data_IF_639387135411
#
_entry.id   IF_639387135411
#
_cell.length_a   1.000
_cell.length_b   1.000
_cell.length_c   1.000
_cell.angle_alpha   90.00
_cell.angle_beta   90.00
_cell.angle_gamma   90.00
#
_symmetry.space_group_name_H-M   'P 1'
#
loop_
_entity.id
_entity.type
_entity.pdbx_description
1 polymer ?
#
# COMPACT_ATOMS: atom_id res chain seq x y z
N UNK A 1 38.68 27.17 11.50
CA UNK A 1 38.06 25.57 11.76
C UNK A 1 37.12 25.27 10.56
N UNK A 2 37.48 24.54 9.56
CA UNK A 2 36.34 24.27 8.54
C UNK A 2 36.54 22.60 9.39
N UNK A 3 34.96 22.38 9.31
CA UNK A 3 34.10 21.23 9.54
C UNK A 3 34.39 20.24 8.74
N UNK A 4 34.88 18.90 9.23
CA UNK A 4 35.49 17.82 8.47
C UNK A 4 34.72 17.68 7.32
N UNK A 5 35.06 17.44 6.81
CA UNK A 5 34.60 16.32 4.81
C UNK A 5 33.40 15.79 5.12
N UNK A 6 32.58 16.01 5.08
CA UNK A 6 31.42 15.30 4.77
C UNK A 6 31.47 14.01 3.17
N UNK A 7 32.23 12.91 3.70
CA UNK A 7 32.18 12.09 2.24
C UNK A 7 31.15 11.56 2.10
N UNK A 8 30.09 12.45 1.52
CA UNK A 8 28.94 11.56 1.23
C UNK A 8 29.02 9.75 0.65
N UNK A 9 30.23 9.53 0.21
CA UNK A 9 30.69 8.21 -0.64
C UNK A 9 30.44 7.22 1.01
N UNK A 10 30.87 8.00 1.60
CA UNK A 10 31.56 6.93 3.13
C UNK A 10 30.46 7.15 3.80
N UNK A 11 29.24 7.72 3.79
CA UNK A 11 27.89 8.20 4.66
C UNK A 11 26.77 7.14 4.21
N UNK A 12 26.62 6.70 2.57
CA UNK A 12 26.23 5.94 1.72
C UNK A 12 26.60 4.48 2.13
N UNK A 13 27.48 3.96 1.62
CA UNK A 13 28.34 2.70 2.66
C UNK A 13 27.83 2.18 3.50
N UNK A 14 27.82 3.02 4.52
CA UNK A 14 27.68 2.69 6.51
C UNK A 14 25.90 2.77 6.07
N UNK A 15 25.07 3.90 5.53
CA UNK A 15 23.58 3.58 5.39
C UNK A 15 23.29 2.20 4.69
N UNK A 16 23.82 1.79 3.67
CA UNK A 16 23.72 0.35 2.99
C UNK A 16 23.94 -1.08 3.62
N UNK A 17 25.36 -0.54 4.41
CA UNK A 17 25.66 -1.24 5.78
C UNK A 17 24.40 -1.51 6.62
N UNK A 18 23.80 -0.50 7.39
CA UNK A 18 23.03 -0.87 8.62
C UNK A 18 21.93 -1.27 7.56
N UNK A 19 21.55 -0.88 6.49
CA UNK A 19 19.86 -1.54 5.89
C UNK A 19 20.34 -3.16 5.31
N UNK A 20 21.64 -3.58 5.40
CA UNK A 20 22.00 -5.39 5.33
C UNK A 20 22.04 -5.60 6.87
N UNK A 21 22.28 -4.93 7.89
CA UNK A 21 21.84 -5.96 9.16
C UNK A 21 20.98 -5.87 10.04
N UNK A 22 19.89 -4.55 9.38
CA UNK A 22 18.42 -5.06 9.74
C UNK A 22 18.07 -5.94 9.03
N UNK A 23 18.25 -6.48 7.59
CA UNK A 23 17.61 -7.29 6.71
C UNK A 23 18.20 -8.66 7.64
N UNK A 24 19.57 -8.41 7.91
CA UNK A 24 19.74 -10.08 9.08
C UNK A 24 19.15 -10.39 9.78
N UNK A 25 18.33 -9.08 10.38
CA UNK A 25 17.93 -8.89 11.86
C UNK A 25 19.08 -8.94 13.21
N UNK A 26 20.32 -8.17 12.58
CA UNK A 26 21.05 -8.00 13.46
C UNK A 26 21.20 -6.75 13.96
N UNK A 27 20.24 -5.60 13.39
CA UNK A 27 19.96 -4.17 14.49
C UNK A 27 18.78 -4.18 14.01
N UNK A 28 18.05 -3.25 15.06
CA UNK A 28 16.64 -2.83 14.74
C UNK A 28 16.93 -1.23 14.04
N UNK A 29 16.14 -1.13 13.36
CA UNK A 29 15.88 0.37 12.57
C UNK A 29 14.33 0.49 12.74
N UNK A 30 14.22 1.98 12.73
CA UNK A 30 12.92 2.23 12.88
C UNK A 30 12.45 2.30 11.16
N UNK A 31 11.61 1.08 10.67
CA UNK A 31 11.07 0.99 9.79
C UNK A 31 9.85 0.68 9.37
N UNK A 32 8.85 2.11 8.08
CA UNK A 32 7.97 1.99 8.19
C UNK A 32 7.86 1.03 6.92
N UNK A 33 6.91 0.24 6.97
CA UNK A 33 6.63 -0.98 6.22
C UNK A 33 5.17 -0.44 4.84
N UNK A 34 5.73 -0.17 4.26
CA UNK A 34 4.20 0.78 3.54
C UNK A 34 4.29 -0.48 2.64
N UNK A 35 2.53 -1.06 2.92
CA UNK A 35 2.15 -2.16 1.64
C UNK A 35 1.99 -1.56 0.53
N UNK A 36 2.67 -2.44 -0.56
CA UNK A 36 3.27 -2.05 -1.40
C UNK A 36 1.66 -2.05 -2.78
N UNK A 37 0.09 -2.95 -2.14
CA UNK A 37 -0.59 -2.82 -2.44
C UNK A 37 -0.80 -3.51 -3.92
N UNK A 38 0.21 -4.17 -4.36
CA UNK A 38 0.52 -5.05 -5.58
C UNK A 38 -1.03 -5.15 -6.45
N UNK A 39 -1.20 -4.78 -7.71
CA UNK A 39 -2.56 -4.96 -8.62
C UNK A 39 -3.40 -6.39 -8.75
N UNK A 40 -2.40 -7.68 -7.92
CA UNK A 40 -3.10 -9.25 -7.87
C UNK A 40 -3.40 -8.40 -6.57
N UNK A 41 -2.74 -8.43 -5.36
CA UNK A 41 -3.44 -8.39 -4.28
C UNK A 41 -5.01 -7.81 -4.53
N UNK A 42 -5.05 -6.23 -4.96
CA UNK A 42 -6.04 -5.84 -5.21
C UNK A 42 -7.07 -6.68 -5.52
N UNK A 43 -7.16 -7.16 -7.09
CA UNK A 43 -7.69 -7.89 -7.48
C UNK A 43 -8.91 -9.26 -6.11
N UNK A 44 -7.68 -9.91 -5.81
CA UNK A 44 -8.20 -10.42 -4.59
C UNK A 44 -8.84 -9.93 -3.66
N UNK A 45 -8.74 -8.86 -3.63
CA UNK A 45 -9.47 -8.48 -2.14
C UNK A 45 -11.00 -7.84 -2.72
N UNK A 46 -11.17 -7.70 -4.30
CA UNK A 46 -11.84 -7.86 -4.96
C UNK A 46 -12.83 -8.85 -4.78
N UNK A 47 -12.30 -9.88 -5.28
CA UNK A 47 -12.65 -11.01 -5.90
C UNK A 47 -13.53 -11.43 -4.27
N UNK A 48 -13.05 -11.71 -3.31
CA UNK A 48 -13.39 -11.83 -2.18
C UNK A 48 -14.65 -11.42 -1.78
N UNK A 49 -15.07 -10.52 -1.92
CA UNK A 49 -16.59 -9.66 -1.64
C UNK A 49 -17.28 -9.24 -3.06
N UNK A 50 -16.78 -9.50 -3.98
CA UNK A 50 -17.56 -9.18 -5.70
C UNK A 50 -17.48 -9.69 -6.58
N UNK A 51 -17.81 -10.51 -7.74
CA UNK A 51 -17.90 -11.26 -8.66
C UNK A 51 -17.04 -10.32 -9.93
N UNK A 52 -17.57 -9.00 -9.89
CA UNK A 52 -17.20 -8.26 -11.10
C UNK A 52 -16.96 -6.58 -10.49
N UNK A 53 -16.05 -5.73 -11.29
CA UNK A 53 -15.67 -4.41 -11.11
C UNK A 53 -16.71 -3.44 -10.50
N UNK A 54 -17.92 -4.08 -11.15
CA UNK A 54 -18.91 -2.90 -11.46
C UNK A 54 -19.71 -3.62 -10.07
N UNK A 55 -20.03 -4.73 -9.58
CA UNK A 55 -20.44 -4.79 -8.21
C UNK A 55 -20.32 -4.84 -7.17
N UNK A 56 -18.26 -4.44 -7.43
CA UNK A 56 -17.86 -4.11 -6.15
C UNK A 56 -17.81 -2.33 -5.98
N UNK A 57 -18.17 -1.81 -7.06
CA UNK A 57 -18.64 -0.41 -7.36
C UNK A 57 -20.08 -0.05 -6.19
N UNK A 58 -21.02 -1.00 -7.10
CA UNK A 58 -22.08 -0.96 -6.23
C UNK A 58 -22.29 -1.21 -4.98
N UNK A 59 -21.06 -2.16 -3.93
CA UNK A 59 -21.13 -2.28 -3.02
C UNK A 59 -20.39 -1.07 -1.74
N UNK A 60 -19.29 -0.65 -2.30
CA UNK A 60 -18.19 0.04 -1.70
C UNK A 60 -18.16 1.79 -2.19
N UNK A 61 -18.72 1.85 -3.38
CA UNK A 61 -18.52 2.81 -4.20
C UNK A 61 -17.57 3.40 -5.01
N UNK A 62 -16.52 2.69 -4.80
CA UNK A 62 -15.28 2.37 -5.65
C UNK A 62 -15.60 2.27 -7.02
N UNK A 63 -15.35 3.62 -7.95
CA UNK A 63 -15.81 3.30 -9.45
C UNK A 63 -15.06 1.79 -10.20
N UNK A 64 -15.68 1.50 -11.08
CA UNK A 64 -14.90 -0.12 -11.82
C UNK A 64 -14.14 0.32 -12.81
N UNK A 65 -14.24 1.42 -12.95
CA UNK A 65 -12.92 2.08 -13.87
C UNK A 65 -11.69 1.93 -13.40
N UNK A 66 -11.78 3.01 -11.89
CA UNK A 66 -10.56 2.67 -10.89
C UNK A 66 -9.86 1.50 -10.17
N UNK A 67 -10.58 0.63 -10.18
CA UNK A 67 -10.40 -0.68 -9.71
C UNK A 67 -9.85 -1.47 -11.15
N UNK A 68 -10.37 -1.40 -12.25
CA UNK A 68 -9.66 -1.95 -13.22
C UNK A 68 -8.32 -1.83 -13.96
N UNK A 69 -8.13 0.20 -13.28
CA UNK A 69 -6.82 0.90 -13.76
C UNK A 69 -5.68 0.08 -13.00
N UNK A 70 -6.15 -0.19 -11.37
CA UNK A 70 -5.48 -0.49 -10.31
C UNK A 70 -5.42 -2.13 -10.81
N UNK A 71 -6.25 -3.01 -10.64
CA UNK A 71 -5.84 -4.38 -11.07
C UNK A 71 -5.03 -4.70 -12.71
N UNK A 72 -4.99 -3.82 -13.35
CA UNK A 72 -4.21 -3.93 -14.67
C UNK A 72 -2.44 -2.84 -13.96
N UNK A 73 -2.69 -2.69 -12.67
CA UNK A 73 -1.31 -1.90 -12.48
C UNK A 73 -1.34 -0.32 -13.54
N UNK A 74 -2.15 0.02 -14.22
CA UNK A 74 -2.28 1.00 -14.95
C UNK A 74 -2.06 2.68 -14.23
N UNK A 75 -2.84 2.34 -12.86
CA UNK A 75 -2.59 3.14 -11.82
C UNK A 75 -2.34 2.33 -10.76
N UNK A 76 -1.83 3.31 -9.63
CA UNK A 76 -1.16 2.45 -8.40
C UNK A 76 -2.49 3.45 -7.18
N UNK A 77 -3.38 2.65 -5.95
CA UNK A 77 -3.93 3.50 -5.50
C UNK A 77 -3.04 4.52 -4.24
N UNK A 78 -3.85 5.61 -3.94
CA UNK A 78 -2.67 6.70 -3.12
C UNK A 78 -3.20 5.92 -2.37
N UNK A 79 -2.68 7.07 -0.94
CA UNK A 79 -2.44 6.29 0.89
C UNK A 79 -4.07 5.99 1.26
N UNK A 80 -4.66 7.54 0.88
CA UNK A 80 -6.09 6.65 1.46
C UNK A 80 -6.90 5.51 0.91
N UNK A 81 -6.74 5.74 -0.67
CA UNK A 81 -7.48 4.40 -1.31
C UNK A 81 -6.49 2.74 -0.89
N UNK A 82 -5.40 2.93 -0.69
CA UNK A 82 -4.77 1.65 -0.28
C UNK A 82 -5.68 1.23 1.58
N UNK A 83 -5.95 2.58 2.29
CA UNK A 83 -5.96 2.42 3.77
C UNK A 83 -7.93 1.66 3.36
N UNK A 84 -8.81 2.10 2.43
CA UNK A 84 -10.04 2.11 2.06
C UNK A 84 -10.13 0.55 1.41
N UNK A 85 -9.12 -0.05 1.06
CA UNK A 85 -9.20 -1.56 0.77
C UNK A 85 -9.27 -2.04 1.64
N UNK A 86 -8.15 -1.64 2.22
CA UNK A 86 -7.82 -3.01 3.57
C UNK A 86 -8.60 -2.58 4.55
N UNK A 87 -9.34 -1.32 4.61
CA UNK A 87 -10.74 -1.42 5.83
C UNK A 87 -11.59 -2.04 5.52
N UNK A 88 -12.04 -2.39 3.77
CA UNK A 88 -12.74 -3.22 2.98
C UNK A 88 -12.32 -4.80 3.34
N UNK A 89 -11.00 -5.18 3.38
CA UNK A 89 -10.40 -6.38 3.69
C UNK A 89 -10.75 -6.99 5.22
N UNK A 90 -10.80 -6.24 6.03
CA UNK A 90 -10.94 -6.40 7.28
C UNK A 90 -12.56 -6.55 7.65
N UNK A 91 -13.29 -4.76 7.52
CA UNK A 91 -14.26 -5.18 7.84
C UNK A 91 -15.96 -4.32 6.66
N UNK A 92 -15.71 -5.50 6.13
CA UNK A 92 -16.48 -5.15 4.71
C UNK A 92 -17.62 -4.51 4.75
N UNK A 93 -18.51 -5.21 6.03
CA UNK A 93 -19.93 -4.69 6.46
C UNK A 93 -20.37 -3.20 6.57
N UNK A 94 -19.20 -2.95 7.71
CA UNK A 94 -18.94 -1.46 8.33
C UNK A 94 -19.12 -0.28 6.52
N UNK A 95 -17.91 -0.53 5.76
CA UNK A 95 -18.05 -0.19 4.62
C UNK A 95 -19.25 0.27 4.02
N UNK A 96 -19.61 -1.02 3.53
CA UNK A 96 -21.50 -1.07 2.59
C UNK A 96 -22.55 -0.22 3.19
N UNK A 97 -22.12 -0.43 4.68
CA UNK A 97 -23.36 0.16 5.38
C UNK A 97 -22.99 1.28 5.05
N UNK A 98 -21.75 2.16 5.08
CA UNK A 98 -21.35 3.28 4.95
C UNK A 98 -21.36 4.08 3.83
N UNK A 99 -21.60 3.05 2.31
CA UNK A 99 -21.82 3.65 1.36
C UNK A 99 -22.82 3.64 0.74
N UNK A 100 -23.97 2.94 1.44
CA UNK A 100 -25.07 3.65 1.40
C UNK A 100 -26.26 3.49 2.27
N UNK A 101 -25.64 4.79 3.15
CA UNK A 101 -26.17 5.35 4.46
C UNK A 101 -26.64 6.71 3.87
N UNK A 102 -26.58 7.21 2.60
CA UNK A 102 -26.99 8.43 2.12
C UNK A 102 -28.10 8.32 0.88
#
# INVERSE_FOLDING_TARGET
MTDKDFDFGEAMLEGLKEALAWKRGEVALEVRNVDPMPASRIKEIRKRYARSTKEFERKFGIPAATMNNWEQGRRKPDPTARLLLKVIEDAPDVVEKAAHAA
#
